data_IF_504896201542
#
_entry.id   IF_504896201542
#
_cell.length_a   1.000
_cell.length_b   1.000
_cell.length_c   1.000
_cell.angle_alpha   90.00
_cell.angle_beta   90.00
_cell.angle_gamma   90.00
#
_symmetry.space_group_name_H-M   'P 1'
#
loop_
_entity.id
_entity.type
_entity.pdbx_description
1 polymer ?
#
# COMPACT_ATOMS: atom_id res chain seq x y z
N UNK A 1 -41.94 -36.51 -25.43
CA UNK A 1 -41.14 -36.93 -24.55
C UNK A 1 -39.53 -36.63 -25.17
N UNK A 2 -39.50 -36.72 -26.56
CA UNK A 2 -37.93 -36.61 -26.80
C UNK A 2 -37.17 -35.32 -26.91
N UNK A 3 -37.85 -34.16 -26.84
CA UNK A 3 -37.50 -33.07 -26.75
C UNK A 3 -37.29 -32.24 -25.02
N UNK A 4 -37.78 -32.80 -24.11
CA UNK A 4 -37.74 -32.97 -23.05
C UNK A 4 -36.04 -33.79 -22.14
N UNK A 5 -35.81 -34.54 -23.23
CA UNK A 5 -34.48 -35.55 -22.89
C UNK A 5 -33.37 -34.84 -23.51
N UNK A 6 -33.50 -34.25 -24.98
CA UNK A 6 -32.81 -33.33 -25.67
C UNK A 6 -32.16 -31.96 -24.39
N UNK A 7 -33.42 -31.41 -24.37
CA UNK A 7 -32.90 -29.95 -23.23
C UNK A 7 -32.20 -30.71 -22.12
N UNK A 8 -32.65 -31.87 -20.97
CA UNK A 8 -32.04 -32.49 -20.39
C UNK A 8 -30.66 -32.11 -20.53
N UNK A 9 -30.26 -33.20 -21.87
CA UNK A 9 -29.14 -33.66 -22.39
C UNK A 9 -28.07 -32.26 -22.51
N UNK A 10 -28.60 -31.40 -22.86
CA UNK A 10 -28.21 -30.38 -23.50
C UNK A 10 -27.97 -29.23 -22.04
N UNK A 11 -28.43 -29.03 -21.15
CA UNK A 11 -28.32 -29.00 -19.52
C UNK A 11 -27.49 -29.54 -18.77
N UNK A 12 -27.00 -30.92 -19.06
CA UNK A 12 -26.33 -31.14 -18.11
C UNK A 12 -25.09 -31.01 -19.29
N UNK A 13 -24.34 -31.02 -20.48
CA UNK A 13 -23.51 -30.70 -21.01
C UNK A 13 -23.34 -29.27 -20.76
N UNK A 14 -23.64 -28.42 -20.93
CA UNK A 14 -23.75 -27.10 -19.99
C UNK A 14 -23.04 -26.95 -19.05
N UNK A 15 -23.80 -27.62 -17.81
CA UNK A 15 -23.26 -27.92 -16.78
C UNK A 15 -21.96 -27.83 -16.26
N UNK A 16 -21.99 -29.16 -16.96
CA UNK A 16 -20.42 -29.78 -17.02
C UNK A 16 -19.08 -29.06 -17.67
N UNK A 17 -20.06 -28.45 -18.75
CA UNK A 17 -18.66 -27.46 -19.40
C UNK A 17 -18.58 -26.38 -18.44
N UNK A 18 -19.37 -25.40 -17.65
CA UNK A 18 -19.16 -24.15 -16.91
C UNK A 18 -18.30 -24.88 -15.79
N UNK A 19 -18.68 -26.35 -15.00
CA UNK A 19 -17.96 -26.85 -14.24
C UNK A 19 -16.05 -27.58 -14.44
N UNK A 20 -16.52 -27.60 -15.64
CA UNK A 20 -14.56 -27.91 -16.19
C UNK A 20 -14.25 -26.50 -16.25
N UNK A 21 -14.79 -25.40 -16.85
CA UNK A 21 -13.75 -24.48 -17.12
C UNK A 21 -13.86 -23.53 -15.41
N UNK A 22 -14.71 -23.76 -14.59
CA UNK A 22 -14.43 -22.76 -13.45
C UNK A 22 -13.78 -23.86 -12.47
N UNK A 23 -12.59 -24.70 -13.05
CA UNK A 23 -11.44 -24.79 -11.97
C UNK A 23 -10.66 -23.98 -11.21
N UNK A 24 -10.49 -22.65 -11.81
CA UNK A 24 -9.91 -21.38 -11.05
C UNK A 24 -10.79 -20.54 -10.78
N UNK A 25 -10.66 -19.41 -9.82
CA UNK A 25 -11.21 -18.03 -9.40
C UNK A 25 -11.32 -17.42 -10.95
N UNK A 26 -11.76 -16.51 -11.15
CA UNK A 26 -12.16 -16.15 -12.33
C UNK A 26 -10.90 -14.69 -12.17
N UNK A 27 -10.24 -13.73 -13.30
CA UNK A 27 -9.28 -13.41 -13.33
C UNK A 27 -10.34 -11.65 -12.54
N UNK A 28 -11.05 -11.26 -12.40
CA UNK A 28 -11.98 -10.78 -11.65
C UNK A 28 -11.93 -10.73 -10.11
N UNK A 29 -11.94 -11.93 -9.85
CA UNK A 29 -11.75 -11.78 -8.21
C UNK A 29 -10.58 -11.98 -7.56
N UNK A 30 -9.50 -12.49 -8.52
CA UNK A 30 -8.51 -11.90 -8.08
C UNK A 30 -7.73 -10.69 -8.05
N UNK A 31 -8.30 -9.53 -8.99
CA UNK A 31 -7.99 -8.00 -9.23
C UNK A 31 -8.65 -8.13 -8.00
N UNK A 32 -9.62 -7.87 -8.02
CA UNK A 32 -10.43 -7.18 -6.86
C UNK A 32 -10.08 -7.55 -5.40
N UNK A 33 -9.68 -8.90 -5.32
CA UNK A 33 -8.58 -9.51 -3.82
C UNK A 33 -7.34 -8.24 -3.66
N UNK A 34 -6.85 -8.47 -5.32
CA UNK A 34 -5.57 -7.30 -5.23
C UNK A 34 -6.00 -6.05 -4.60
N UNK A 35 -7.11 -5.40 -5.01
CA UNK A 35 -7.34 -4.39 -4.78
C UNK A 35 -7.78 -3.62 -3.46
N UNK A 36 -8.73 -4.58 -3.11
CA UNK A 36 -8.80 -4.55 -1.79
C UNK A 36 -7.73 -4.38 -0.65
N UNK A 37 -6.73 -5.53 -0.76
CA UNK A 37 -5.54 -5.87 -0.34
C UNK A 37 -4.81 -4.63 -0.40
N UNK A 38 -4.88 -3.66 -1.61
CA UNK A 38 -3.96 -2.83 -1.58
C UNK A 38 -4.25 -1.47 -1.16
N UNK A 39 -5.92 -1.28 -0.81
CA UNK A 39 -6.28 -0.30 -0.38
C UNK A 39 -6.44 -0.49 1.26
N UNK A 40 -6.53 -1.58 1.79
CA UNK A 40 -6.16 -1.59 3.10
C UNK A 40 -4.85 -1.43 4.00
N UNK A 41 -4.20 -1.41 2.94
CA UNK A 41 -2.43 -1.42 3.03
C UNK A 41 -1.96 -0.02 2.91
N UNK A 42 -3.09 0.95 2.44
CA UNK A 42 -2.61 2.32 2.33
C UNK A 42 -3.31 3.17 3.46
N UNK A 43 -4.81 2.60 3.74
CA UNK A 43 -5.00 3.63 4.62
C UNK A 43 -4.67 2.77 6.16
N UNK A 44 -3.80 1.58 6.48
CA UNK A 44 -3.00 1.33 7.54
C UNK A 44 -1.75 2.39 7.41
N UNK A 45 -1.06 2.85 6.68
CA UNK A 45 -0.35 3.40 5.71
C UNK A 45 -0.68 4.57 6.70
N UNK A 46 -1.72 5.06 5.96
CA UNK A 46 -1.88 6.87 5.98
C UNK A 46 -2.57 6.98 7.49
N UNK A 47 -3.04 5.90 8.65
CA UNK A 47 -3.61 5.81 10.03
C UNK A 47 -1.96 5.72 10.57
N UNK A 48 -0.90 5.05 10.35
CA UNK A 48 0.41 5.52 10.63
C UNK A 48 1.01 6.67 10.79
N UNK A 49 0.92 7.21 9.49
CA UNK A 49 1.54 8.64 9.44
C UNK A 49 0.92 9.51 10.10
N UNK A 50 -0.66 9.47 10.16
CA UNK A 50 -1.43 10.07 11.21
C UNK A 50 -1.05 10.11 12.51
N UNK A 51 -0.67 8.52 12.84
CA UNK A 51 -0.34 8.44 14.43
C UNK A 51 1.15 9.16 14.85
N UNK A 52 2.54 8.86 13.84
CA UNK A 52 3.32 9.43 13.85
C UNK A 52 3.30 11.37 14.00
N UNK A 53 2.38 12.15 13.03
CA UNK A 53 1.48 12.95 13.37
C UNK A 53 1.39 13.70 14.73
N UNK A 54 0.48 12.73 15.34
CA UNK A 54 0.29 12.69 16.45
C UNK A 54 0.77 13.19 17.74
N UNK A 55 1.75 12.38 17.82
CA UNK A 55 2.54 11.57 19.39
C UNK A 55 3.46 13.33 18.80
N UNK A 56 4.32 13.35 17.93
CA UNK A 56 5.22 14.46 17.66
C UNK A 56 4.33 16.10 17.66
N UNK A 57 2.92 16.17 18.08
CA UNK A 57 2.12 17.29 18.27
C UNK A 57 2.08 17.20 19.67
N UNK A 58 1.57 16.28 20.30
CA UNK A 58 1.72 15.97 21.85
C UNK A 58 3.09 16.29 22.55
N UNK A 59 4.38 15.85 22.04
CA UNK A 59 5.31 16.53 22.64
C UNK A 59 5.92 17.98 21.85
N UNK A 60 5.31 18.36 21.03
CA UNK A 60 5.47 19.86 21.02
C UNK A 60 4.78 21.16 21.58
N UNK A 61 3.48 20.43 21.70
CA UNK A 61 2.51 21.64 22.66
C UNK A 61 3.23 20.80 24.23
N UNK A 62 3.33 19.88 24.56
CA UNK A 62 3.69 19.72 26.29
C UNK A 62 5.27 20.67 26.42
N UNK A 63 6.53 20.67 25.76
CA UNK A 63 7.66 21.85 26.13
C UNK A 63 6.98 23.09 26.08
N UNK A 64 5.67 23.78 25.28
CA UNK A 64 5.67 24.88 25.65
C UNK A 64 5.34 25.39 27.07
N UNK A 65 4.25 24.18 27.50
CA UNK A 65 3.21 24.80 28.75
C UNK A 65 4.49 24.03 30.13
N UNK A 66 5.87 23.50 29.77
CA UNK A 66 6.65 22.94 31.09
C UNK A 66 7.87 24.00 31.34
N UNK A 67 7.81 24.77 30.21
CA UNK A 67 9.28 26.07 30.70
C UNK A 67 8.68 27.18 31.99
N UNK A 68 7.71 26.77 32.82
CA UNK A 68 6.98 27.53 34.08
C UNK A 68 7.37 27.32 35.08
N UNK A 69 7.67 25.71 35.61
CA UNK A 69 7.98 24.95 36.79
C UNK A 69 8.23 23.68 36.99
N UNK A 70 9.53 24.32 38.10
CA UNK A 70 10.53 23.47 38.31
C UNK A 70 9.91 22.12 39.21
N UNK A 71 10.41 20.75 39.17
CA UNK A 71 10.57 19.91 40.26
C UNK A 71 9.90 18.26 40.04
N UNK A 72 10.80 17.70 39.76
CA UNK A 72 10.88 16.15 39.93
C UNK A 72 9.54 15.30 39.98
N UNK A 73 10.28 14.48 38.56
CA UNK A 73 9.75 13.28 38.53
C UNK A 73 10.71 12.45 37.62
N UNK A 74 10.82 10.85 37.88
CA UNK A 74 11.64 10.88 36.29
C UNK A 74 10.20 9.84 35.58
N UNK A 75 9.10 10.44 35.06
CA UNK A 75 8.33 9.25 34.67
C UNK A 75 8.66 8.46 33.34
N UNK A 76 9.42 7.74 33.35
CA UNK A 76 8.90 6.47 31.95
C UNK A 76 10.18 6.99 31.00
N UNK A 77 11.25 5.85 30.86
CA UNK A 77 12.19 6.03 29.48
C UNK A 77 11.22 5.25 28.26
N UNK A 78 9.83 4.92 28.13
CA UNK A 78 9.68 4.56 27.11
C UNK A 78 9.14 4.90 25.41
N UNK A 79 8.78 6.07 25.94
CA UNK A 79 8.09 7.39 24.79
C UNK A 79 9.55 7.22 23.66
N UNK A 80 10.68 7.46 23.89
CA UNK A 80 11.36 7.64 22.64
C UNK A 80 11.80 6.47 21.65
N UNK A 81 11.43 4.84 21.90
CA UNK A 81 11.53 4.01 21.00
C UNK A 81 10.53 4.42 20.10
N UNK A 82 9.12 4.75 20.60
CA UNK A 82 7.71 4.47 19.80
C UNK A 82 7.98 5.42 18.40
N UNK A 83 8.69 6.38 18.67
CA UNK A 83 8.53 7.15 17.15
C UNK A 83 9.26 6.58 16.37
N UNK A 84 10.74 6.32 16.69
CA UNK A 84 11.27 5.36 15.74
C UNK A 84 10.98 4.59 14.74
N UNK A 85 10.35 3.59 16.03
CA UNK A 85 9.79 2.32 15.39
C UNK A 85 8.57 2.25 14.54
N UNK A 86 7.84 3.35 15.27
CA UNK A 86 6.31 3.54 13.96
C UNK A 86 6.97 4.28 12.54
N UNK A 87 7.64 4.97 12.48
CA UNK A 87 8.36 5.43 11.44
C UNK A 87 9.14 4.32 10.28
N UNK A 88 9.84 3.30 10.70
CA UNK A 88 10.14 2.21 10.37
C UNK A 88 9.17 1.18 9.77
N UNK A 89 8.48 1.07 10.71
CA UNK A 89 7.17 0.40 10.52
C UNK A 89 6.12 1.24 9.02
N UNK A 90 6.08 2.12 8.86
CA UNK A 90 5.66 2.98 7.90
C UNK A 90 6.20 3.03 6.83
N UNK A 91 7.92 2.83 6.70
CA UNK A 91 8.55 2.73 5.62
C UNK A 91 8.38 1.41 4.80
N UNK A 92 8.69 0.51 5.73
CA UNK A 92 8.02 -0.89 5.52
C UNK A 92 7.48 -0.94 5.07
N UNK A 93 5.76 -0.05 5.40
CA UNK A 93 4.68 -0.02 4.65
C UNK A 93 4.13 0.33 3.61
N UNK A 94 5.27 1.61 3.04
CA UNK A 94 5.54 2.33 1.61
C UNK A 94 6.09 1.51 0.79
N UNK A 95 7.22 0.82 1.27
CA UNK A 95 7.84 -0.52 0.60
C UNK A 95 7.61 -1.30 -0.19
N UNK A 96 6.48 -2.31 0.87
CA UNK A 96 5.62 -2.78 0.63
C UNK A 96 4.68 -2.65 -0.16
N UNK A 97 4.12 -1.77 -0.27
CA UNK A 97 3.10 -1.11 -1.35
C UNK A 97 3.06 -0.63 -2.67
N UNK A 98 4.50 0.23 -2.69
CA UNK A 98 5.19 0.45 -3.87
C UNK A 98 5.66 -1.48 -5.01
N UNK A 99 6.38 -2.15 -4.21
CA UNK A 99 6.15 -3.49 -4.94
C UNK A 99 4.86 -4.32 -5.36
N UNK A 100 3.49 -3.70 -4.88
CA UNK A 100 2.59 -4.52 -5.15
C UNK A 100 2.02 -3.60 -6.47
N UNK A 101 2.55 -2.26 -6.33
CA UNK A 101 2.49 -1.60 -7.83
C UNK A 101 3.28 -1.43 -8.81
N UNK A 102 4.14 -1.98 -8.75
CA UNK A 102 5.68 -2.53 -9.48
C UNK A 102 5.08 -3.38 -10.18
N UNK A 103 4.49 -4.85 -9.21
CA UNK A 103 3.88 -5.98 -9.70
C UNK A 103 2.71 -5.87 -10.55
N UNK A 104 2.14 -4.88 -10.16
CA UNK A 104 0.64 -4.51 -11.00
C UNK A 104 0.85 -3.85 -12.50
N UNK A 105 2.33 -2.86 -12.49
CA UNK A 105 2.49 -2.50 -13.92
C UNK A 105 3.32 -3.50 -14.85
N UNK A 106 4.01 -4.40 -14.13
CA UNK A 106 4.65 -5.57 -14.97
C UNK A 106 3.22 -6.50 -15.81
N UNK A 107 2.25 -6.86 -14.65
CA UNK A 107 0.97 -7.61 -15.46
C UNK A 107 0.62 -6.69 -16.30
N UNK A 108 0.66 -5.51 -16.05
CA UNK A 108 -0.73 -4.67 -17.37
C UNK A 108 0.54 -4.24 -18.29
N UNK A 109 1.98 -4.37 -18.29
CA UNK A 109 2.65 -4.69 -19.56
C UNK A 109 2.58 -6.34 -20.14
N UNK A 110 2.29 -6.67 -19.64
CA UNK A 110 2.17 -8.13 -20.48
C UNK A 110 1.06 -8.68 -20.72
N UNK A 111 0.25 -7.82 -20.01
CA UNK A 111 -1.32 -8.20 -20.98
C UNK A 111 -1.37 -7.19 -22.09
N UNK A 112 -0.40 -6.31 -22.11
CA UNK A 112 -0.88 -5.61 -23.50
C UNK A 112 -0.03 -6.00 -24.62
N UNK A 113 1.34 -6.54 -23.97
CA UNK A 113 1.86 -7.42 -25.40
C UNK A 113 1.20 -8.37 -25.93
N UNK A 114 0.57 -9.24 -24.69
CA UNK A 114 -0.34 -10.47 -25.39
C UNK A 114 -1.62 -9.72 -26.17
N UNK A 115 -1.98 -8.51 -26.19
CA UNK A 115 -3.00 -7.81 -26.97
C UNK A 115 -2.41 -7.58 -28.23
N UNK A 116 -1.11 -7.14 -28.31
CA UNK A 116 -0.87 -7.11 -29.40
C UNK A 116 -0.78 -8.45 -30.31
N UNK A 117 -0.49 -9.54 -29.89
CA UNK A 117 -1.00 -11.02 -30.29
C UNK A 117 -2.35 -11.20 -30.50
N UNK A 118 -3.40 -10.27 -30.35
CA UNK A 118 -4.73 -10.85 -30.55
C UNK A 118 -5.23 -11.36 -29.46
N UNK A 119 -4.78 -11.10 -28.29
CA UNK A 119 -5.54 -11.11 -26.65
C UNK A 119 -6.15 -10.13 -26.34
N UNK A 120 -7.60 -10.42 -26.13
CA UNK A 120 -8.61 -9.55 -24.70
C UNK A 120 -7.57 -8.69 -23.97
N UNK A 121 -8.00 -7.31 -24.55
CA UNK A 121 -7.69 -6.41 -23.57
C UNK A 121 -8.31 -5.36 -23.21
N UNK A 122 -9.03 -5.30 -21.48
CA UNK A 122 -9.74 -4.16 -21.25
C UNK A 122 -9.32 -3.51 -20.06
N UNK A 123 -8.38 -3.60 -20.26
CA UNK A 123 -7.33 -2.84 -19.40
C UNK A 123 -6.91 -1.41 -19.29
N UNK A 124 -7.86 -0.33 -18.52
CA UNK A 124 -7.38 0.97 -18.51
C UNK A 124 -6.06 1.23 -17.15
N UNK A 125 -5.62 2.19 -17.70
CA UNK A 125 -4.57 2.55 -17.06
C UNK A 125 -4.88 3.46 -15.79
N UNK A 126 -5.88 4.06 -15.99
CA UNK A 126 -6.45 5.03 -14.82
C UNK A 126 -6.24 4.27 -13.10
N UNK A 127 -6.82 3.17 -13.24
CA UNK A 127 -6.80 2.79 -12.18
C UNK A 127 -5.15 2.54 -11.48
N UNK A 128 -4.36 2.13 -12.22
CA UNK A 128 -2.63 2.17 -11.87
C UNK A 128 -2.16 3.35 -11.60
N UNK A 129 -2.54 4.75 -12.46
CA UNK A 129 -2.67 5.51 -12.24
C UNK A 129 -2.64 6.08 -10.94
N UNK A 130 -3.89 5.86 -10.35
CA UNK A 130 -4.53 6.14 -9.27
C UNK A 130 -3.65 5.16 -8.08
N UNK A 131 -3.33 4.22 -8.13
CA UNK A 131 -2.69 3.78 -7.17
C UNK A 131 -0.87 4.47 -7.09
N UNK A 132 -0.19 5.08 -7.72
CA UNK A 132 0.89 5.61 -7.94
C UNK A 132 0.35 7.09 -7.61
N UNK A 133 0.00 7.98 -8.22
CA UNK A 133 -0.51 9.09 -7.00
C UNK A 133 -0.57 8.84 -5.83
N UNK A 134 -1.35 8.21 -4.98
CA UNK A 134 -1.84 7.77 -3.72
C UNK A 134 -0.79 7.44 -3.13
N UNK A 135 0.30 6.59 -4.10
CA UNK A 135 1.39 5.85 -3.11
C UNK A 135 2.63 7.06 -2.88
N UNK A 136 2.66 7.88 -4.10
CA UNK A 136 3.49 9.54 -4.04
C UNK A 136 2.77 10.53 -2.95
N UNK A 137 1.76 10.37 -3.04
CA UNK A 137 1.24 11.23 -1.88
C UNK A 137 1.60 10.87 -0.24
N UNK A 138 1.17 9.92 -0.07
CA UNK A 138 1.68 9.38 1.25
C UNK A 138 2.95 8.95 1.21
N UNK A 139 3.95 8.98 0.56
CA UNK A 139 5.12 9.15 0.18
C UNK A 139 5.79 10.36 0.96
N UNK A 140 5.36 11.40 0.27
CA UNK A 140 5.53 12.85 0.28
C UNK A 140 4.89 13.25 1.90
N UNK A 141 3.98 13.03 2.49
CA UNK A 141 3.91 13.11 3.77
C UNK A 141 4.56 12.15 4.68
N UNK A 142 5.04 10.94 4.35
CA UNK A 142 5.56 10.53 5.59
C UNK A 142 7.33 11.07 5.08
N UNK A 143 7.86 11.44 4.16
CA UNK A 143 9.10 12.03 4.36
C UNK A 143 8.93 13.45 4.67
N UNK A 144 7.78 14.55 4.92
CA UNK A 144 7.74 15.47 6.09
C UNK A 144 7.53 14.97 7.59
N UNK A 145 7.46 14.11 7.50
CA UNK A 145 7.22 13.66 9.05
C UNK A 145 8.22 12.99 9.30
N UNK A 146 8.92 12.39 8.70
CA UNK A 146 10.84 11.69 8.69
C UNK A 146 11.30 13.19 9.10
N UNK A 147 11.85 13.89 8.55
CA UNK A 147 12.41 15.79 8.36
C UNK A 147 11.63 15.86 9.40
N UNK A 148 10.65 16.31 10.05
CA UNK A 148 10.12 16.99 11.30
C UNK A 148 10.34 16.48 12.00
N UNK A 149 10.97 15.23 12.30
CA UNK A 149 10.75 14.55 13.33
C UNK A 149 12.14 14.16 13.62
N UNK A 150 13.27 14.67 12.62
CA UNK A 150 14.52 14.56 12.60
C UNK A 150 15.59 14.67 13.94
N UNK A 151 15.22 15.42 14.93
CA UNK A 151 15.74 15.64 15.95
C UNK A 151 15.91 14.46 17.38
N UNK A 152 14.23 13.62 16.92
CA UNK A 152 14.39 12.63 17.75
C UNK A 152 14.71 11.31 17.02
N UNK A 153 14.81 11.31 15.79
CA UNK A 153 15.06 10.19 15.06
C UNK A 153 16.48 9.92 15.16
N UNK A 154 17.58 10.73 15.68
CA UNK A 154 18.70 10.64 16.00
C UNK A 154 19.96 11.02 14.37
N UNK A 155 21.02 10.73 14.11
CA UNK A 155 21.68 11.61 13.26
C UNK A 155 22.18 10.42 12.56
N UNK A 156 21.88 9.19 12.87
CA UNK A 156 22.32 8.03 12.00
C UNK A 156 20.84 7.31 11.75
N UNK A 157 19.68 7.20 12.14
CA UNK A 157 18.43 6.91 11.11
C UNK A 157 17.87 7.82 10.39
N UNK A 158 18.36 9.05 10.60
CA UNK A 158 17.49 9.89 9.19
C UNK A 158 17.94 9.92 8.25
N UNK A 159 19.02 9.90 7.96
CA UNK A 159 20.10 10.39 6.55
C UNK A 159 19.56 8.74 6.15
N UNK A 160 19.58 7.52 6.70
CA UNK A 160 19.55 6.49 5.88
C UNK A 160 17.85 6.01 6.07
N UNK A 161 16.93 6.70 6.32
CA UNK A 161 15.15 6.61 6.42
C UNK A 161 15.02 7.76 5.00
N UNK A 162 16.16 8.52 4.55
CA UNK A 162 15.79 9.58 3.61
C UNK A 162 15.96 8.94 2.56
N UNK A 163 17.72 8.42 2.33
CA UNK A 163 17.79 7.65 1.49
C UNK A 163 16.76 6.72 0.87
N UNK A 164 16.83 5.93 1.90
CA UNK A 164 15.54 4.77 1.72
C UNK A 164 14.11 5.11 0.83
N UNK A 165 13.82 6.28 1.46
CA UNK A 165 12.76 7.11 0.88
C UNK A 165 12.93 7.39 -0.66
N UNK A 166 13.93 8.06 -1.00
CA UNK A 166 14.38 8.25 -2.28
C UNK A 166 14.62 7.23 -3.03
N UNK A 167 15.06 6.45 -2.65
CA UNK A 167 14.75 4.99 -3.75
C UNK A 167 14.00 4.32 -3.56
N UNK A 168 12.55 4.52 -2.95
CA UNK A 168 11.64 3.80 -2.93
C UNK A 168 10.54 4.83 -4.10
N UNK A 169 10.52 6.13 -4.77
CA UNK A 169 9.89 7.00 -5.39
C UNK A 169 11.24 6.74 -6.69
N UNK A 170 12.27 6.89 -6.97
CA UNK A 170 13.09 7.17 -7.55
C UNK A 170 13.21 5.45 -8.37
N UNK A 171 12.57 4.35 -8.23
CA UNK A 171 12.09 2.91 -8.32
C UNK A 171 10.93 3.09 -9.10
N UNK A 172 9.90 3.97 -9.09
CA UNK A 172 9.16 3.74 -9.27
C UNK A 172 8.77 4.49 -10.56
N UNK A 173 9.35 6.19 -10.49
CA UNK A 173 9.61 6.64 -11.96
C UNK A 173 10.29 6.33 -12.82
N UNK A 174 11.36 6.07 -12.65
CA UNK A 174 12.27 4.93 -13.68
C UNK A 174 11.99 3.79 -14.40
N UNK A 175 11.24 3.24 -14.04
CA UNK A 175 10.24 1.99 -14.34
C UNK A 175 9.07 2.17 -15.35
#
# INVERSE_FOLDING_TARGET
LRLVAVLRAILEGEKAAVLKRERHLPLSFHRRQEELKFSLGLQRLQHRIREIQALRERDGTGGERRAGLDRSQPSAPTAPQELPALVLEAVKELEAAKQQVLKRIQIWKRQQQLAGNGAAFEENLAPLQKRCEALAELHFQLQQQVLAAGAELGAELLPRLLERLAEALGSLVKR
#
